data_IF_616533695422
#
_entry.id   IF_616533695422
#
_cell.length_a   1.000
_cell.length_b   1.000
_cell.length_c   1.000
_cell.angle_alpha   90.00
_cell.angle_beta   90.00
_cell.angle_gamma   90.00
#
_symmetry.space_group_name_H-M   'P 1'
#
loop_
_entity.id
_entity.type
_entity.pdbx_description
1 polymer ?
#
# COMPACT_ATOMS: atom_id res chain seq x y z
N UNK A 1 7.44 11.07 0.02
CA UNK A 1 8.62 10.73 -1.03
C UNK A 1 8.86 12.21 -2.04
N UNK A 2 8.09 12.66 -2.61
CA UNK A 2 7.73 13.32 -3.85
C UNK A 2 7.96 14.91 -3.19
N UNK A 3 7.69 15.45 -1.78
CA UNK A 3 7.87 16.52 -1.17
C UNK A 3 9.61 16.74 -0.85
N UNK A 4 10.25 15.53 0.15
CA UNK A 4 11.63 15.24 0.03
C UNK A 4 12.20 15.39 -0.49
N UNK A 5 12.19 15.02 -2.54
CA UNK A 5 12.89 15.00 -2.95
C UNK A 5 12.79 16.39 -3.70
N UNK A 6 11.92 16.73 -3.75
CA UNK A 6 11.57 18.33 -4.12
C UNK A 6 12.62 19.18 -3.44
N UNK A 7 12.55 19.41 -2.43
CA UNK A 7 13.32 20.09 -1.27
C UNK A 7 14.64 19.44 -1.80
N UNK A 8 15.23 18.35 -1.50
CA UNK A 8 16.64 17.80 -1.76
C UNK A 8 17.31 18.22 -3.29
N UNK A 9 16.23 18.42 -4.20
CA UNK A 9 16.72 19.01 -5.58
C UNK A 9 17.10 20.12 -5.29
N UNK A 10 16.33 21.28 -4.72
CA UNK A 10 16.60 22.92 -4.38
C UNK A 10 17.69 22.90 -4.43
N UNK A 11 18.03 22.24 -2.81
CA UNK A 11 19.40 22.13 -2.23
C UNK A 11 20.49 22.17 -2.80
N UNK A 12 20.07 20.90 -3.93
CA UNK A 12 21.17 20.42 -3.87
C UNK A 12 22.05 20.89 -5.76
N UNK A 13 20.81 22.02 -6.07
CA UNK A 13 21.01 22.67 -7.04
C UNK A 13 21.92 23.92 -6.76
N UNK A 14 21.46 24.11 -5.36
CA UNK A 14 22.53 25.71 -4.59
C UNK A 14 23.75 24.78 -4.61
N UNK A 15 23.80 23.77 -3.99
CA UNK A 15 25.25 23.27 -3.42
C UNK A 15 25.86 23.13 -4.83
N UNK A 16 25.40 22.69 -5.86
CA UNK A 16 25.88 22.52 -7.06
C UNK A 16 26.96 23.73 -7.45
N UNK A 17 25.82 24.82 -7.77
CA UNK A 17 26.39 25.86 -8.03
C UNK A 17 27.80 26.58 -7.39
N UNK A 18 27.30 26.57 -6.09
CA UNK A 18 28.29 26.29 -4.81
C UNK A 18 30.04 25.92 -5.10
N UNK A 19 29.73 24.75 -5.75
CA UNK A 19 30.58 23.29 -5.82
C UNK A 19 31.03 22.75 -4.89
N UNK A 20 29.95 22.89 -3.44
CA UNK A 20 29.75 22.20 -2.51
C UNK A 20 28.88 20.68 -2.59
N UNK A 21 28.73 20.32 -3.98
CA UNK A 21 27.55 18.89 -3.87
C UNK A 21 29.02 17.89 -3.42
N UNK A 22 28.43 16.92 -2.74
CA UNK A 22 29.53 15.77 -1.96
C UNK A 22 28.59 14.70 -2.31
N UNK A 23 29.32 13.68 -2.26
CA UNK A 23 28.59 11.89 -2.21
C UNK A 23 27.51 11.57 -1.13
N UNK A 24 27.95 12.70 -0.34
CA UNK A 24 26.81 12.48 0.84
C UNK A 24 25.38 12.93 0.37
N UNK A 25 25.23 13.49 -0.46
CA UNK A 25 24.52 14.36 -0.97
C UNK A 25 23.29 13.50 -1.69
N UNK A 26 24.22 12.56 -2.80
CA UNK A 26 23.90 11.35 -3.68
C UNK A 26 23.35 10.31 -2.59
N UNK A 27 23.92 10.33 -1.34
CA UNK A 27 23.69 8.50 -0.70
C UNK A 27 22.77 9.45 0.02
N UNK A 28 22.03 10.38 0.20
CA UNK A 28 20.92 10.86 0.87
C UNK A 28 19.89 10.99 -0.06
N UNK A 29 19.60 11.23 -1.62
CA UNK A 29 18.51 10.92 -2.40
C UNK A 29 18.74 9.57 -2.88
N UNK A 30 19.68 8.68 -2.85
CA UNK A 30 19.30 7.05 -3.03
C UNK A 30 18.20 6.82 -1.76
N UNK A 31 18.50 7.18 -0.68
CA UNK A 31 17.65 6.75 0.41
C UNK A 31 16.23 7.40 0.63
N UNK A 32 15.87 8.48 -0.01
CA UNK A 32 14.81 9.12 -0.22
C UNK A 32 14.34 8.52 -1.57
N UNK A 33 15.21 7.81 -2.50
CA UNK A 33 14.55 7.22 -3.46
C UNK A 33 14.01 5.89 -3.22
N UNK A 34 14.78 5.06 -2.28
CA UNK A 34 14.80 4.16 -1.82
C UNK A 34 13.74 3.57 -0.57
N UNK A 35 12.94 4.95 -0.50
CA UNK A 35 12.12 4.96 1.29
C UNK A 35 11.51 4.18 0.87
N UNK A 36 10.68 2.52 1.87
CA UNK A 36 10.07 1.83 1.39
C UNK A 36 8.86 2.60 1.96
N UNK A 37 8.30 2.08 1.12
CA UNK A 37 6.68 2.50 0.74
C UNK A 37 5.27 1.20 1.28
N UNK A 38 4.60 1.44 2.11
CA UNK A 38 3.45 0.28 1.99
C UNK A 38 2.64 0.32 0.91
N UNK A 39 2.42 -0.95 0.42
CA UNK A 39 1.05 -1.51 -0.28
C UNK A 39 0.00 -1.80 1.27
N UNK A 40 -0.72 -1.46 0.56
CA UNK A 40 -2.18 -2.42 1.46
C UNK A 40 -3.23 -3.22 0.44
N UNK A 41 -3.34 -4.24 1.07
CA UNK A 41 -3.98 -5.20 0.07
C UNK A 41 -5.40 -5.57 0.81
N UNK A 42 -6.54 -5.79 0.37
CA UNK A 42 -7.62 -5.75 1.29
C UNK A 42 -8.22 -7.23 -0.17
N UNK A 43 -8.36 -8.52 0.35
CA UNK A 43 -9.21 -9.29 -0.43
C UNK A 43 -10.30 -10.26 0.50
N UNK A 44 -11.34 -10.08 -0.19
CA UNK A 44 -12.42 -10.71 -0.20
C UNK A 44 -12.82 -12.44 -0.33
N UNK A 45 -12.61 -12.93 0.48
CA UNK A 45 -12.68 -14.24 0.12
C UNK A 45 -14.19 -15.28 0.14
N UNK A 46 -14.00 -16.39 -0.63
CA UNK A 46 -15.56 -17.24 -0.44
C UNK A 46 -15.78 -17.51 1.15
N UNK A 47 -14.85 -17.48 1.69
CA UNK A 47 -14.77 -18.17 3.34
C UNK A 47 -13.42 -17.59 4.23
N UNK A 48 -13.94 -18.34 5.26
CA UNK A 48 -12.36 -17.92 6.42
C UNK A 48 -10.89 -19.01 6.01
N UNK A 49 -11.39 -19.81 4.91
CA UNK A 49 -10.35 -20.41 5.11
C UNK A 49 -9.20 -19.49 3.72
N UNK A 50 -8.01 -19.60 4.48
CA UNK A 50 -7.00 -18.50 3.50
C UNK A 50 -6.80 -19.45 2.10
N UNK A 51 -7.09 -20.33 1.90
CA UNK A 51 -6.90 -21.06 0.51
C UNK A 51 -8.57 -21.31 -0.29
N UNK A 52 -9.30 -20.74 0.24
CA UNK A 52 -10.59 -19.66 -0.67
C UNK A 52 -10.37 -19.23 -1.30
N UNK A 53 -10.94 -19.06 -2.15
CA UNK A 53 -10.42 -18.95 -4.03
C UNK A 53 -10.97 -16.98 -3.61
N UNK A 54 -10.30 -16.02 -4.13
CA UNK A 54 -11.12 -14.77 -4.10
C UNK A 54 -11.77 -14.24 -4.40
N UNK A 55 -13.34 -13.26 -4.48
CA UNK A 55 -14.55 -12.77 -5.13
C UNK A 55 -13.82 -11.73 -4.97
N UNK A 56 -13.20 -10.62 -3.93
CA UNK A 56 -13.26 -8.89 -4.56
C UNK A 56 -11.87 -9.16 -4.09
N UNK A 57 -11.23 -7.73 -4.45
CA UNK A 57 -9.68 -7.39 -4.12
C UNK A 57 -9.92 -5.61 -4.35
N UNK A 58 -9.05 -5.01 -3.51
CA UNK A 58 -8.42 -3.41 -3.51
C UNK A 58 -7.47 -3.66 -3.07
N UNK A 59 -6.63 -2.55 -3.67
CA UNK A 59 -4.62 -2.55 -3.89
C UNK A 59 -4.56 -0.75 -3.23
N UNK A 60 -4.46 -0.23 -2.06
CA UNK A 60 -4.28 1.03 -1.65
C UNK A 60 -2.38 1.10 -2.13
N UNK A 61 -1.81 2.21 -2.39
CA UNK A 61 -1.07 2.88 -2.54
C UNK A 61 -1.08 4.17 -1.93
N UNK A 62 -0.58 4.78 -0.99
CA UNK A 62 -0.66 6.02 -0.42
C UNK A 62 0.06 6.67 -1.03
N UNK A 63 1.22 6.42 -2.24
CA UNK A 63 2.37 7.02 -2.78
C UNK A 63 1.47 7.53 -4.09
N UNK A 64 0.31 7.21 -4.54
CA UNK A 64 -0.80 7.67 -5.94
C UNK A 64 -1.57 8.02 -6.01
N UNK A 65 -2.07 9.13 -6.44
CA UNK A 65 -3.55 9.78 -6.72
C UNK A 65 -4.76 8.36 -6.47
N UNK A 66 -5.70 8.84 -5.30
CA UNK A 66 -6.27 8.22 -4.81
C UNK A 66 -8.10 8.52 -5.89
N UNK A 67 -7.86 8.86 -7.08
CA UNK A 67 -8.72 9.32 -7.84
C UNK A 67 -9.48 7.55 -8.27
N UNK A 68 -11.15 7.95 -8.80
CA UNK A 68 -11.66 6.67 -9.01
C UNK A 68 -11.74 5.92 -10.02
N UNK A 69 -10.61 4.65 -10.24
CA UNK A 69 -10.18 4.14 -11.08
C UNK A 69 -11.47 2.92 -11.19
N UNK A 70 -11.95 2.51 -12.58
CA UNK A 70 -12.13 0.90 -12.70
C UNK A 70 -11.28 0.10 -11.97
N UNK A 71 -11.98 -0.74 -11.16
CA UNK A 71 -11.06 -1.56 -10.73
C UNK A 71 -10.71 -2.61 -12.09
N UNK A 72 -9.31 -3.23 -11.70
CA UNK A 72 -9.34 -4.72 -12.47
C UNK A 72 -10.29 -5.98 -12.35
N UNK A 73 -11.13 -6.42 -12.96
CA UNK A 73 -12.20 -7.80 -12.43
C UNK A 73 -10.84 -8.81 -12.53
N UNK A 74 -10.25 -9.39 -12.61
CA UNK A 74 -8.62 -10.40 -12.69
C UNK A 74 -7.81 -9.65 -10.96
N UNK A 75 -8.20 -10.52 -10.43
CA UNK A 75 -7.65 -10.25 -8.44
C UNK A 75 -6.29 -10.38 -9.14
N UNK A 76 -4.83 -9.80 -8.09
CA UNK A 76 -4.06 -9.91 -8.76
C UNK A 76 -3.59 -11.25 -7.99
N UNK A 77 -4.35 -12.02 -6.73
CA UNK A 77 -3.96 -13.90 -6.25
C UNK A 77 -5.10 -14.06 -6.35
N UNK A 78 -5.06 -15.34 -6.25
CA UNK A 78 -6.46 -16.64 -6.65
C UNK A 78 -6.57 -16.82 -4.81
N UNK A 79 -5.97 -16.95 -3.89
CA UNK A 79 -6.01 -16.92 -2.49
C UNK A 79 -5.19 -16.08 -1.73
N UNK A 80 -5.70 -15.92 -0.68
CA UNK A 80 -4.87 -15.36 0.50
C UNK A 80 -3.65 -15.72 1.17
N UNK A 81 -3.19 -17.13 0.65
CA UNK A 81 -2.33 -17.80 0.46
C UNK A 81 -1.44 -17.49 -0.14
N UNK A 82 -1.81 -17.97 -1.62
CA UNK A 82 -0.80 -17.32 -2.54
C UNK A 82 -0.06 -15.61 -2.28
N UNK A 83 -1.15 -14.53 -2.20
CA UNK A 83 -0.72 -13.17 -1.27
C UNK A 83 0.92 -14.08 -0.70
N UNK A 84 0.24 -14.33 0.96
CA UNK A 84 0.81 -15.09 1.82
C UNK A 84 2.52 -15.45 1.18
N UNK A 85 2.12 -16.07 0.22
CA UNK A 85 3.54 -16.28 -0.67
C UNK A 85 4.28 -15.83 -1.10
N UNK A 86 3.91 -14.60 -1.69
CA UNK A 86 4.26 -13.56 -2.32
C UNK A 86 4.96 -12.29 -0.89
N UNK A 87 5.47 -12.85 -0.05
CA UNK A 87 5.45 -11.74 0.98
C UNK A 87 4.66 -10.87 1.69
N UNK A 88 3.27 -10.78 1.18
CA UNK A 88 2.48 -10.51 1.80
C UNK A 88 2.31 -10.99 3.33
N UNK A 89 2.37 -9.47 4.23
CA UNK A 89 2.16 -9.96 5.64
C UNK A 89 0.40 -10.08 6.40
N UNK A 90 -0.05 -10.82 6.72
CA UNK A 90 -1.43 -10.26 7.68
C UNK A 90 -1.41 -9.27 8.48
N UNK A 91 -2.22 -8.54 8.44
CA UNK A 91 -2.47 -7.20 9.31
C UNK A 91 -3.82 -7.73 9.68
N UNK A 92 -4.19 -6.54 11.13
CA UNK A 92 -5.36 -6.95 11.58
C UNK A 92 -6.23 -5.33 11.58
N UNK A 93 -6.80 -4.94 11.27
CA UNK A 93 -7.53 -3.78 11.45
C UNK A 93 -8.95 -3.66 12.16
N UNK A 94 -9.31 -2.71 12.83
CA UNK A 94 -10.58 -2.52 13.49
C UNK A 94 -11.23 -3.63 12.98
N UNK A 95 -12.15 -4.40 13.78
CA UNK A 95 -13.16 -4.61 13.47
C UNK A 95 -14.37 -4.52 13.02
N UNK A 96 -14.86 -3.58 11.73
CA UNK A 96 -15.91 -2.81 11.22
C UNK A 96 -16.94 -3.07 11.99
N UNK A 97 -17.48 -4.67 12.05
CA UNK A 97 -18.57 -5.55 12.84
C UNK A 97 -19.00 -5.28 14.22
N UNK A 98 -17.81 -4.35 14.91
CA UNK A 98 -17.49 -4.49 16.47
C UNK A 98 -18.30 -2.63 16.27
N UNK A 99 -18.49 -2.03 15.55
CA UNK A 99 -18.84 -0.86 15.47
C UNK A 99 -20.39 -0.74 14.51
N UNK A 100 -21.72 -0.60 15.59
CA UNK A 100 -22.85 -0.64 15.89
C UNK A 100 -23.18 0.91 14.87
N UNK A 101 -23.36 0.61 13.60
CA UNK A 101 -23.73 1.68 12.44
C UNK A 101 -25.33 1.98 12.82
N UNK A 102 -25.78 2.57 13.45
CA UNK A 102 -27.67 2.37 13.79
C UNK A 102 -28.43 3.14 12.82
N UNK A 103 -27.70 3.47 12.02
CA UNK A 103 -28.68 4.13 10.69
C UNK A 103 -28.80 3.19 9.43
N UNK A 104 -27.68 2.21 9.13
CA UNK A 104 -27.49 0.95 7.49
C UNK A 104 -27.14 -0.14 8.15
N UNK A 105 -28.08 -0.92 7.35
CA UNK A 105 -28.08 -2.15 7.76
C UNK A 105 -26.95 -2.45 6.40
N UNK A 106 -25.78 -2.25 6.60
CA UNK A 106 -24.64 -2.86 5.94
C UNK A 106 -24.32 -3.60 6.29
N UNK A 107 -24.38 -5.10 5.63
CA UNK A 107 -24.30 -6.18 5.44
C UNK A 107 -22.90 -5.91 4.82
N UNK A 108 -21.26 -5.86 5.80
CA UNK A 108 -19.87 -5.85 5.40
C UNK A 108 -19.66 -7.50 4.68
N UNK A 109 -19.43 -7.11 3.70
CA UNK A 109 -18.64 -8.53 2.99
C UNK A 109 -17.78 -8.79 3.69
N UNK A 110 -18.50 -10.43 3.83
CA UNK A 110 -17.36 -10.96 5.27
C UNK A 110 -16.32 -11.59 4.61
N UNK A 111 -15.53 -12.18 5.15
CA UNK A 111 -14.18 -13.44 4.81
C UNK A 111 -13.13 -11.93 4.41
N UNK A 112 -13.08 -10.75 4.80
CA UNK A 112 -11.48 -9.92 4.82
C UNK A 112 -10.85 -10.62 5.34
N UNK A 113 -9.55 -10.51 4.24
CA UNK A 113 -8.03 -10.02 4.33
C UNK A 113 -7.30 -9.09 4.52
N UNK A 114 -6.68 -8.40 5.23
CA UNK A 114 -5.91 -7.19 5.01
C UNK A 114 -4.71 -7.31 5.37
N UNK A 115 -4.09 -7.40 3.89
CA UNK A 115 -2.34 -7.63 4.05
C UNK A 115 -1.87 -6.42 3.60
N UNK A 116 -0.39 -5.69 4.37
CA UNK A 116 0.19 -5.39 3.72
C UNK A 116 1.96 -5.94 3.05
N UNK A 117 2.74 -5.70 2.03
CA UNK A 117 4.30 -5.70 1.44
C UNK A 117 4.84 -4.00 1.37
N UNK A 118 6.24 -4.74 2.20
CA UNK A 118 6.89 -3.29 1.88
C UNK A 118 7.89 -3.20 0.93
N UNK A 119 7.54 -2.51 0.17
CA UNK A 119 8.21 -2.45 -1.07
C UNK A 119 9.21 -1.41 -1.61
#
# INVERSE_FOLDING_TARGET
>A
MNRAIGEWLATSRQKLNDGTLTSADLDRLEGLATSQRQLVLYLYSKSTNMRSAVASWMLYDATQPQEPTLPSQAAPYDSVLAAVADCWRIVQFPDAKLYSYDDVDNNYLGFEFILEKMI
#
